data_IF_259723725699
#
_entry.id   IF_259723725699
#
_cell.length_a   1.000
_cell.length_b   1.000
_cell.length_c   1.000
_cell.angle_alpha   90.00
_cell.angle_beta   90.00
_cell.angle_gamma   90.00
#
_symmetry.space_group_name_H-M   'P 1'
#
loop_
_entity.id
_entity.type
_entity.pdbx_description
1 polymer ?
#
# COMPACT_ATOMS: atom_id res chain seq x y z
N UNK A 1 -20.78 -80.65 18.67
CA UNK A 1 -21.45 -80.18 18.39
C UNK A 1 -21.44 -79.53 19.69
N UNK A 2 -20.68 -77.81 19.52
CA UNK A 2 -20.66 -77.00 20.44
C UNK A 2 -21.21 -75.94 20.45
N UNK A 3 -22.43 -75.58 21.32
CA UNK A 3 -23.24 -74.27 21.59
C UNK A 3 -22.54 -73.17 21.73
N UNK A 4 -22.76 -72.21 21.07
CA UNK A 4 -22.32 -71.03 20.70
C UNK A 4 -23.59 -70.23 21.71
N UNK A 5 -22.86 -69.81 23.00
CA UNK A 5 -23.31 -68.48 23.43
C UNK A 5 -23.64 -67.61 23.42
N UNK A 6 -24.60 -67.06 23.44
CA UNK A 6 -25.73 -66.33 22.78
C UNK A 6 -25.40 -64.85 23.55
N UNK A 7 -24.60 -64.80 24.73
CA UNK A 7 -24.96 -63.45 26.02
C UNK A 7 -23.64 -62.34 26.25
N UNK A 8 -22.82 -62.49 24.76
CA UNK A 8 -21.83 -61.40 24.72
C UNK A 8 -21.99 -60.64 23.49
N UNK A 9 -22.86 -59.72 23.36
CA UNK A 9 -23.10 -58.41 22.48
C UNK A 9 -23.00 -57.36 23.84
N UNK A 10 -21.36 -57.23 23.26
CA UNK A 10 -20.94 -55.81 23.88
C UNK A 10 -21.17 -54.92 23.18
N UNK A 11 -22.43 -53.89 23.83
CA UNK A 11 -22.83 -52.81 23.30
C UNK A 11 -20.82 -51.68 23.11
N UNK A 12 -20.66 -51.72 21.89
CA UNK A 12 -19.79 -50.51 21.55
C UNK A 12 -20.26 -49.34 21.35
N UNK A 13 -20.01 -48.57 22.44
CA UNK A 13 -21.11 -47.25 22.45
C UNK A 13 -20.15 -46.11 21.70
N UNK A 14 -20.04 -46.46 20.57
CA UNK A 14 -18.95 -45.24 19.68
C UNK A 14 -19.26 -43.80 20.14
N UNK A 15 -19.06 -43.50 20.90
CA UNK A 15 -18.91 -41.92 21.45
C UNK A 15 -18.26 -41.34 19.89
N UNK A 16 -18.82 -40.96 19.10
CA UNK A 16 -18.29 -39.86 18.25
C UNK A 16 -18.53 -38.30 18.21
N UNK A 17 -16.79 -38.08 18.55
CA UNK A 17 -16.33 -36.75 19.16
C UNK A 17 -16.85 -35.34 18.27
N UNK A 18 -17.56 -35.17 19.20
CA UNK A 18 -18.83 -33.87 18.61
C UNK A 18 -17.73 -32.88 18.15
N UNK A 19 -17.48 -32.81 16.61
CA UNK A 19 -16.77 -31.84 16.21
C UNK A 19 -17.09 -30.37 15.84
N UNK A 20 -17.38 -29.39 17.05
CA UNK A 20 -17.92 -28.51 16.88
C UNK A 20 -18.15 -27.62 15.33
N UNK A 21 -19.67 -27.42 14.63
CA UNK A 21 -19.20 -26.76 13.74
C UNK A 21 -18.90 -25.29 14.23
N UNK A 22 -18.02 -25.13 13.40
CA UNK A 22 -17.19 -23.79 13.36
C UNK A 22 -18.53 -22.98 12.74
N UNK A 23 -18.99 -22.15 13.28
CA UNK A 23 -20.22 -21.32 12.76
C UNK A 23 -19.13 -20.39 11.38
N UNK A 24 -19.92 -20.95 10.85
CA UNK A 24 -19.40 -19.45 9.01
C UNK A 24 -19.79 -18.40 9.65
N UNK A 25 -18.85 -17.74 9.92
CA UNK A 25 -18.79 -16.50 10.07
C UNK A 25 -19.73 -15.53 9.18
N UNK A 26 -20.74 -15.21 9.05
CA UNK A 26 -21.21 -14.54 7.82
C UNK A 26 -19.76 -13.75 7.31
N UNK A 27 -19.89 -14.56 6.26
CA UNK A 27 -18.87 -13.86 4.75
C UNK A 27 -19.81 -12.72 4.50
N UNK A 28 -18.77 -11.38 4.99
CA UNK A 28 -19.01 -10.37 4.34
C UNK A 28 -18.97 -10.44 2.38
N UNK A 29 -20.11 -10.32 1.98
CA UNK A 29 -20.56 -10.49 0.35
C UNK A 29 -19.06 -10.15 -0.16
N UNK A 30 -18.30 -10.42 -1.26
CA UNK A 30 -17.16 -10.23 -1.80
C UNK A 30 -17.23 -8.97 -2.43
N UNK A 31 -16.89 -7.87 -2.69
CA UNK A 31 -17.12 -6.94 -3.50
C UNK A 31 -16.02 -6.62 -4.28
N UNK A 32 -16.08 -6.75 -5.86
CA UNK A 32 -15.25 -6.47 -6.82
C UNK A 32 -15.25 -4.92 -6.98
N UNK A 33 -14.11 -4.41 -7.02
CA UNK A 33 -14.40 -3.19 -7.34
C UNK A 33 -13.23 -2.62 -8.78
N UNK A 34 -14.13 -2.26 -10.11
CA UNK A 34 -13.20 -2.04 -11.03
C UNK A 34 -12.64 -0.51 -10.90
N UNK A 35 -11.61 0.18 -10.99
CA UNK A 35 -11.22 1.34 -11.18
C UNK A 35 -10.61 0.94 -12.77
N UNK A 36 -11.01 2.31 -13.67
CA UNK A 36 -10.86 2.39 -14.73
C UNK A 36 -9.20 3.08 -15.14
N UNK A 37 -9.05 2.92 -15.98
CA UNK A 37 -7.57 3.96 -16.53
C UNK A 37 -7.70 5.27 -16.26
N UNK A 38 -6.80 5.94 -15.55
CA UNK A 38 -6.75 7.36 -15.27
C UNK A 38 -7.91 7.65 -14.42
N UNK A 39 -8.76 6.71 -13.26
CA UNK A 39 -9.96 7.17 -12.76
C UNK A 39 -9.37 6.94 -11.47
N UNK A 40 -9.65 8.02 -10.20
CA UNK A 40 -9.78 7.48 -9.11
C UNK A 40 -10.42 6.76 -8.63
N UNK A 41 -10.45 6.15 -7.50
CA UNK A 41 -11.04 4.85 -6.85
C UNK A 41 -12.54 5.67 -5.60
N UNK A 42 -11.85 7.03 -5.07
CA UNK A 42 -13.18 7.90 -4.94
C UNK A 42 -13.77 8.67 -5.71
N UNK A 43 -13.78 8.68 -6.92
CA UNK A 43 -14.56 9.78 -7.98
C UNK A 43 -13.78 11.55 -7.58
N UNK A 44 -12.82 11.50 -6.83
CA UNK A 44 -12.39 12.98 -6.79
C UNK A 44 -11.03 12.58 -7.20
N UNK A 45 -9.96 13.64 -7.82
CA UNK A 45 -8.87 13.99 -8.37
C UNK A 45 -7.79 14.31 -7.05
N UNK A 46 -7.37 13.55 -6.58
CA UNK A 46 -6.36 14.18 -5.85
C UNK A 46 -4.91 14.29 -6.95
N UNK A 47 -4.30 15.35 -5.66
CA UNK A 47 -3.07 15.98 -6.68
C UNK A 47 -1.84 16.05 -5.41
N UNK A 48 -0.71 15.64 -6.31
CA UNK A 48 0.26 16.19 -5.29
C UNK A 48 0.78 17.73 -5.10
N UNK A 49 1.07 17.94 -3.72
CA UNK A 49 1.15 18.90 -3.24
C UNK A 49 2.09 19.72 -3.70
N UNK A 50 3.47 19.28 -4.87
CA UNK A 50 4.24 20.30 -5.40
C UNK A 50 3.94 20.26 -6.89
N UNK A 51 3.06 19.75 -7.72
CA UNK A 51 2.89 19.47 -9.35
C UNK A 51 1.43 19.10 -9.23
N UNK A 52 1.27 19.98 -10.51
CA UNK A 52 0.40 19.39 -11.70
C UNK A 52 -0.21 17.75 -11.69
N UNK A 53 0.72 16.43 -11.08
CA UNK A 53 0.82 14.96 -11.23
C UNK A 53 -0.49 14.78 -10.37
N UNK A 54 -1.18 14.07 -10.48
CA UNK A 54 -2.55 12.92 -9.85
C UNK A 54 -2.02 12.12 -9.32
N UNK A 55 -2.63 11.84 -8.09
CA UNK A 55 -2.39 10.75 -7.16
C UNK A 55 -3.47 10.22 -7.19
N UNK A 56 -4.01 9.02 -8.27
CA UNK A 56 -5.07 8.37 -8.47
C UNK A 56 -5.20 7.48 -7.50
N UNK A 57 -6.05 7.79 -6.40
CA UNK A 57 -6.23 5.66 -5.64
C UNK A 57 -6.48 4.86 -6.60
N UNK A 58 -5.85 3.84 -6.21
CA UNK A 58 -6.65 2.70 -7.00
C UNK A 58 -7.25 1.30 -5.73
N UNK A 59 -6.83 1.17 -4.77
CA UNK A 59 -7.36 0.60 -3.55
C UNK A 59 -7.09 1.21 -2.21
N UNK A 60 -8.49 1.40 -1.88
CA UNK A 60 -8.28 2.14 -0.33
C UNK A 60 -8.24 1.60 0.90
N UNK A 61 -7.96 1.48 2.10
CA UNK A 61 -7.54 1.23 3.04
C UNK A 61 -9.01 0.45 3.72
N UNK A 62 -10.26 1.13 3.76
CA UNK A 62 -11.28 0.51 4.37
C UNK A 62 -11.29 -0.52 3.53
N UNK A 63 -10.97 -0.88 2.37
CA UNK A 63 -11.71 -2.61 1.48
C UNK A 63 -10.37 -3.05 1.73
N UNK A 64 -9.72 -3.24 2.44
CA UNK A 64 -8.66 -4.24 2.62
C UNK A 64 -8.31 -4.55 3.89
N UNK A 65 -9.33 -3.66 5.08
CA UNK A 65 -9.13 -3.77 6.55
C UNK A 65 -7.53 -3.12 6.73
N UNK A 66 -7.58 -2.20 6.21
CA UNK A 66 -5.58 -1.48 6.56
C UNK A 66 -4.75 -2.48 6.17
N UNK A 67 -4.91 -3.47 5.61
CA UNK A 67 -3.77 -4.13 5.00
C UNK A 67 -2.54 -3.72 4.00
N UNK A 68 -3.36 -3.21 3.18
CA UNK A 68 -3.14 -2.28 1.75
C UNK A 68 -3.68 -1.01 1.39
N UNK A 69 -2.78 0.01 0.64
CA UNK A 69 -3.52 0.84 0.20
C UNK A 69 -2.31 0.70 -1.35
N UNK A 70 -3.16 1.62 -2.12
CA UNK A 70 -2.28 2.03 -3.87
C UNK A 70 -2.87 2.98 -4.16
N UNK A 71 -2.13 3.32 -4.97
CA UNK A 71 -1.72 4.72 -5.88
C UNK A 71 -1.23 4.88 -6.83
N UNK A 72 -1.42 5.59 -7.90
CA UNK A 72 -0.79 6.08 -9.16
C UNK A 72 -0.64 7.34 -9.29
N UNK A 73 0.52 7.76 -9.19
CA UNK A 73 1.16 8.84 -9.31
C UNK A 73 1.22 9.48 -10.98
N UNK A 74 0.05 9.51 -11.49
CA UNK A 74 -0.05 9.83 -12.80
C UNK A 74 0.52 11.47 -13.06
N UNK A 75 0.96 11.61 -14.36
CA UNK A 75 1.84 13.09 -15.10
C UNK A 75 2.76 13.35 -14.04
N UNK A 76 3.98 12.20 -13.13
CA UNK A 76 4.58 12.83 -12.69
C UNK A 76 5.46 13.89 -13.15
N UNK A 77 6.13 15.08 -12.56
CA UNK A 77 7.17 16.00 -13.10
C UNK A 77 7.89 15.84 -12.37
N UNK A 78 9.54 16.26 -13.35
CA UNK A 78 10.93 16.17 -12.22
C UNK A 78 10.54 17.18 -11.04
N UNK A 79 11.64 16.18 -10.17
CA UNK A 79 11.36 16.00 -8.82
C UNK A 79 10.83 15.28 -7.79
N UNK A 80 10.36 15.28 -6.39
CA UNK A 80 10.49 14.22 -5.52
C UNK A 80 9.95 14.92 -4.65
N UNK A 81 9.66 13.51 -3.43
CA UNK A 81 9.75 13.93 -1.91
C UNK A 81 10.90 14.24 -1.55
N UNK A 82 10.53 15.17 -0.14
CA UNK A 82 11.40 14.83 0.80
C UNK A 82 12.06 13.58 1.39
N UNK A 83 13.63 13.63 1.90
CA UNK A 83 13.72 12.69 2.46
C UNK A 83 12.58 12.39 3.40
N UNK A 84 12.20 10.90 3.94
CA UNK A 84 11.62 10.71 4.90
C UNK A 84 11.83 9.17 5.36
N UNK A 85 11.31 8.75 6.54
CA UNK A 85 10.99 7.36 6.93
C UNK A 85 9.56 6.87 7.77
N UNK A 86 9.04 6.14 7.07
CA UNK A 86 7.83 5.45 7.24
C UNK A 86 8.49 4.28 8.37
N UNK A 87 7.29 4.47 9.61
CA UNK A 87 7.55 3.67 10.96
C UNK A 87 6.25 2.04 10.63
N UNK A 88 5.08 2.81 10.21
CA UNK A 88 4.07 1.71 10.27
C UNK A 88 3.92 0.84 9.14
N UNK A 89 4.58 1.56 8.27
CA UNK A 89 4.46 0.78 6.69
C UNK A 89 5.60 0.70 6.12
N UNK A 90 5.54 -0.50 5.30
CA UNK A 90 6.71 -0.85 4.06
C UNK A 90 5.74 0.34 3.01
N UNK A 91 6.91 0.88 2.01
CA UNK A 91 6.43 1.23 0.40
C UNK A 91 7.20 0.42 -0.53
N UNK A 92 6.07 0.46 -1.41
CA UNK A 92 6.67 -0.58 -2.33
C UNK A 92 6.26 0.22 -4.20
N UNK A 93 7.78 0.70 -4.75
CA UNK A 93 7.54 1.28 -5.99
C UNK A 93 7.32 0.39 -6.85
N UNK A 94 6.87 0.54 -8.57
CA UNK A 94 6.55 0.47 -9.57
C UNK A 94 6.84 1.60 -10.40
N UNK A 95 7.97 2.00 -11.07
CA UNK A 95 8.39 2.57 -12.16
C UNK A 95 7.30 2.01 -13.63
N UNK A 96 6.23 2.66 -13.83
CA UNK A 96 5.70 2.36 -14.91
C UNK A 96 6.29 2.54 -16.21
N UNK A 97 6.10 4.29 -16.54
CA UNK A 97 6.49 4.58 -17.56
C UNK A 97 7.00 6.21 -17.42
N UNK A 98 8.14 6.36 -17.96
CA UNK A 98 8.83 8.13 -18.02
C UNK A 98 9.60 8.68 -19.29
N UNK A 99 9.97 9.34 -19.57
CA UNK A 99 10.97 9.89 -20.54
C UNK A 99 12.56 9.76 -20.14
N UNK A 100 12.27 9.86 -18.94
CA UNK A 100 13.92 9.39 -18.17
C UNK A 100 14.14 8.64 -16.50
N UNK A 101 14.52 8.14 -16.46
CA UNK A 101 14.97 7.55 -14.89
C UNK A 101 14.17 7.88 -13.72
N UNK A 102 14.44 7.47 -12.57
CA UNK A 102 13.72 8.04 -11.37
C UNK A 102 15.24 7.52 -10.25
N UNK A 103 15.88 8.66 -10.01
CA UNK A 103 16.76 8.11 -8.58
C UNK A 103 16.09 8.10 -7.56
N UNK A 104 16.60 7.03 -6.89
CA UNK A 104 16.14 6.67 -5.61
C UNK A 104 17.44 6.36 -4.43
N UNK A 105 17.15 6.69 -3.20
CA UNK A 105 17.92 6.29 -2.75
C UNK A 105 17.17 5.69 -1.20
N UNK A 106 17.81 4.23 -0.47
CA UNK A 106 16.85 3.52 0.60
C UNK A 106 18.22 3.43 1.36
N UNK A 107 18.12 3.89 2.75
CA UNK A 107 19.08 3.86 3.41
C UNK A 107 20.53 4.15 2.94
N UNK A 108 21.61 3.47 2.33
CA UNK A 108 22.75 3.67 1.67
C UNK A 108 22.74 3.41 0.24
N UNK A 109 21.89 2.82 0.09
CA UNK A 109 21.69 1.99 -1.64
C UNK A 109 21.26 3.41 -2.40
N UNK A 110 21.87 3.64 -3.76
CA UNK A 110 21.66 5.00 -4.70
C UNK A 110 21.17 3.84 -5.68
N UNK A 111 19.78 4.20 -5.97
CA UNK A 111 19.49 3.43 -7.04
C UNK A 111 18.90 4.58 -8.76
N UNK A 112 18.79 4.04 -9.50
CA UNK A 112 18.38 4.53 -11.10
C UNK A 112 17.22 3.24 -11.79
N UNK A 113 16.19 4.09 -11.49
CA UNK A 113 15.30 3.34 -11.96
C UNK A 113 14.34 2.97 -13.69
N UNK A 114 14.52 2.46 -14.35
CA UNK A 114 13.95 2.59 -15.52
C UNK A 114 12.53 2.20 -15.89
N UNK A 115 11.67 2.38 -16.28
CA UNK A 115 10.67 1.86 -16.77
C UNK A 115 10.41 0.02 -16.80
N UNK A 116 9.90 -0.40 -15.91
CA UNK A 116 9.46 -1.81 -15.41
C UNK A 116 10.18 -2.33 -14.20
N UNK A 117 11.01 -1.09 -13.72
CA UNK A 117 11.60 -1.48 -12.59
C UNK A 117 10.99 -1.39 -10.79
N UNK A 118 10.74 -2.26 -9.87
CA UNK A 118 10.34 -1.73 -8.95
C UNK A 118 11.18 -2.04 -7.62
N UNK A 119 11.10 -1.20 -6.46
CA UNK A 119 11.74 -1.10 -5.32
C UNK A 119 10.76 -1.31 -3.79
N UNK A 120 11.76 -2.02 -2.88
CA UNK A 120 10.87 -2.32 -1.59
C UNK A 120 11.27 -1.33 -0.76
N UNK A 121 11.05 -0.31 -0.33
CA UNK A 121 11.55 0.66 0.91
C UNK A 121 11.10 0.04 2.27
N UNK A 122 12.17 -0.67 2.75
CA UNK A 122 11.41 -1.06 4.57
C UNK A 122 10.64 -0.05 5.35
N UNK A 123 9.80 -0.54 5.83
CA UNK A 123 9.76 0.36 7.25
C UNK A 123 11.38 1.17 8.01
N UNK A 124 10.90 1.58 8.99
CA UNK A 124 11.98 2.26 9.78
C UNK A 124 13.39 2.82 8.48
N UNK A 125 13.53 2.63 7.07
CA UNK A 125 14.73 2.92 6.54
C UNK A 125 14.03 4.00 5.59
N UNK A 126 15.19 5.15 5.85
CA UNK A 126 15.08 6.69 5.41
C UNK A 126 14.63 6.29 4.10
N UNK A 127 14.21 6.77 3.22
CA UNK A 127 14.44 6.82 2.12
C UNK A 127 13.86 8.31 1.07
N UNK A 128 14.08 8.40 -0.08
CA UNK A 128 14.03 9.93 -1.29
C UNK A 128 14.00 9.18 -2.77
N UNK A 129 13.12 9.53 -3.08
CA UNK A 129 12.87 9.44 -5.14
C UNK A 129 13.10 11.04 -5.48
N UNK A 130 13.46 11.06 -7.13
CA UNK A 130 13.11 12.21 -7.79
C UNK A 130 13.03 11.72 -8.96
N UNK A 131 12.24 12.11 -9.69
CA UNK A 131 12.10 11.37 -11.49
C UNK A 131 12.89 12.85 -12.14
N UNK A 132 13.20 12.30 -13.13
CA UNK A 132 14.71 13.07 -14.19
C UNK A 132 13.45 13.44 -15.20
N UNK A 133 12.65 13.17 -15.61
CA UNK A 133 12.31 13.03 -16.73
C UNK A 133 11.75 14.45 -17.00
N UNK A 134 11.39 15.24 -18.45
CA UNK A 134 11.13 16.80 -18.89
C UNK A 134 9.65 16.33 -19.22
N UNK A 135 9.47 15.02 -19.48
CA UNK A 135 7.89 14.85 -19.69
C UNK A 135 7.40 13.96 -19.23
N UNK A 136 6.08 13.59 -18.92
CA UNK A 136 5.17 13.46 -17.97
C UNK A 136 5.59 11.67 -17.60
N UNK A 137 5.67 11.76 -16.37
CA UNK A 137 6.05 9.92 -16.36
C UNK A 137 4.87 9.31 -14.78
N UNK A 138 5.08 8.29 -14.70
CA UNK A 138 3.77 7.45 -13.57
C UNK A 138 4.63 6.63 -13.56
N UNK A 139 4.26 6.10 -11.86
CA UNK A 139 4.46 5.56 -10.84
C UNK A 139 3.72 4.88 -9.66
N UNK A 140 3.73 3.60 -9.87
CA UNK A 140 2.42 3.17 -8.64
C UNK A 140 3.38 2.75 -7.23
N UNK A 141 2.43 2.88 -6.33
CA UNK A 141 2.92 3.41 -5.00
C UNK A 141 1.74 2.18 -4.38
N UNK A 142 2.35 1.06 -3.62
CA UNK A 142 1.90 0.19 -2.56
C UNK A 142 2.24 0.31 -1.06
N UNK A 143 1.31 0.36 0.00
CA UNK A 143 1.29 1.04 0.96
C UNK A 143 0.98 -0.21 2.47
N UNK A 144 1.94 -1.17 2.75
CA UNK A 144 1.73 -2.21 3.59
C UNK A 144 1.99 -2.70 5.23
N UNK A 145 1.57 -2.58 6.17
CA UNK A 145 0.10 -2.29 6.20
C UNK A 145 -0.61 -0.83 5.66
N UNK A 146 -1.70 -0.49 5.22
CA UNK A 146 -2.26 1.17 4.75
C UNK A 146 -1.82 1.63 5.75
N UNK A 147 -1.58 1.24 7.15
CA UNK A 147 -1.80 2.40 8.43
C UNK A 147 -2.85 3.80 8.10
N UNK A 148 -2.45 5.03 8.09
CA UNK A 148 -2.74 6.06 8.10
C UNK A 148 -1.99 6.89 7.28
N UNK A 149 -1.86 6.04 5.78
CA UNK A 149 -1.22 6.66 4.24
C UNK A 149 -1.92 7.49 3.61
N UNK A 150 -3.20 6.99 3.65
CA UNK A 150 -4.78 7.35 2.40
C UNK A 150 -4.98 8.84 3.03
N UNK A 151 -4.98 8.93 4.71
CA UNK A 151 -5.27 10.14 4.69
C UNK A 151 -4.07 10.92 4.72
N UNK A 152 -3.34 10.90 4.85
CA UNK A 152 -1.93 11.63 4.42
C UNK A 152 -1.89 11.78 3.08
N UNK A 153 -2.12 11.05 1.92
CA UNK A 153 -2.17 12.16 0.50
C UNK A 153 -3.56 12.89 0.79
N UNK A 154 -5.08 12.49 1.31
CA UNK A 154 -5.84 12.96 1.20
C UNK A 154 -5.50 15.02 1.62
N UNK A 155 -4.66 14.25 2.83
CA UNK A 155 -4.28 15.96 3.57
C UNK A 155 -3.35 16.93 2.68
N UNK A 156 -2.74 15.72 1.96
CA UNK A 156 -1.28 16.86 1.06
C UNK A 156 -2.29 17.34 -0.32
N UNK A 157 -3.58 16.38 -0.54
CA UNK A 157 -4.31 16.73 -1.95
C UNK A 157 -4.84 18.24 -1.54
N UNK A 158 -4.92 19.14 -0.28
CA UNK A 158 -5.55 20.29 -0.05
C UNK A 158 -4.85 20.89 -1.28
N UNK A 159 -5.33 22.82 -1.08
CA UNK A 159 -4.91 23.18 -2.06
C UNK A 159 -3.80 24.70 -0.95
N UNK A 160 -4.24 24.28 -0.09
CA UNK A 160 -3.16 24.90 1.49
C UNK A 160 -1.90 24.11 1.92
N UNK A 161 -2.17 22.85 1.36
CA UNK A 161 -0.99 21.80 1.84
C UNK A 161 -0.02 22.09 1.70
N UNK A 162 0.78 22.32 2.55
CA UNK A 162 2.26 22.82 2.77
C UNK A 162 3.14 21.61 2.24
N UNK A 163 4.19 21.15 1.32
CA UNK A 163 4.04 19.86 0.90
C UNK A 163 5.31 19.69 2.34
N UNK A 164 6.01 20.15 2.78
CA UNK A 164 7.27 19.65 3.82
C UNK A 164 6.66 20.10 5.43
N UNK A 165 6.02 19.34 5.98
CA UNK A 165 5.47 20.23 7.18
C UNK A 165 5.67 19.05 7.79
N UNK A 166 6.50 19.49 8.63
CA UNK A 166 6.84 17.65 9.78
C UNK A 166 5.66 17.31 10.60
N UNK A 167 5.08 18.32 11.05
CA UNK A 167 3.94 18.19 11.82
C UNK A 167 2.72 17.05 11.04
N UNK A 168 2.38 17.04 10.07
CA UNK A 168 1.93 16.30 9.13
C UNK A 168 2.56 15.04 8.54
N UNK A 169 3.68 15.10 9.30
CA UNK A 169 4.17 13.65 8.88
C UNK A 169 4.32 12.65 9.68
N UNK A 170 4.67 13.13 10.86
CA UNK A 170 4.26 12.65 12.27
C UNK A 170 2.94 12.42 13.17
N UNK A 171 2.19 12.77 12.41
CA UNK A 171 0.88 12.77 12.73
C UNK A 171 0.38 11.52 11.85
N UNK A 172 0.71 10.69 11.18
CA UNK A 172 0.88 9.98 10.37
C UNK A 172 1.77 8.62 10.05
N UNK A 173 2.61 8.48 11.18
CA UNK A 173 3.35 7.53 10.88
C UNK A 173 4.52 7.51 10.50
N UNK A 174 5.42 9.18 9.98
CA UNK A 174 6.47 8.81 9.11
C UNK A 174 7.40 10.42 10.09
N UNK A 175 8.23 10.68 9.09
CA UNK A 175 9.31 11.47 10.05
C UNK A 175 10.10 12.47 8.40
N UNK A 176 10.24 13.30 8.80
CA UNK A 176 11.28 13.79 7.98
C UNK A 176 12.41 14.19 8.29
N UNK A 177 13.43 13.42 7.65
CA UNK A 177 14.64 13.22 7.90
C UNK A 177 15.79 13.41 6.64
N UNK A 178 15.33 14.87 5.33
CA UNK A 178 16.54 15.09 4.79
C UNK A 178 15.73 15.73 3.86
N UNK A 179 16.45 16.87 2.76
CA UNK A 179 15.93 17.58 1.46
C UNK A 179 15.32 16.68 0.43
N UNK A 180 14.80 16.90 -0.55
CA UNK A 180 14.71 16.19 -1.66
C UNK A 180 15.95 16.21 -2.60
N UNK A 181 16.13 15.09 -3.19
CA UNK A 181 17.26 14.86 -4.06
C UNK A 181 17.49 16.19 -4.73
N UNK A 182 16.42 16.36 -5.75
CA UNK A 182 16.74 18.02 -6.90
C UNK A 182 16.25 18.84 -5.75
N UNK A 183 17.16 19.79 -5.91
CA UNK A 183 17.03 21.25 -5.21
C UNK A 183 15.34 21.93 -5.93
N UNK A 184 14.78 22.50 -5.05
CA UNK A 184 13.45 23.35 -5.22
C UNK A 184 14.21 24.45 -6.37
#
# INVERSE_FOLDING_TARGET
MHEIDRRSLLKILTVLPFVPHRAIADEKPVTVHLVEAGADRTGQPHKAARANSNLDFKVLTRETTSALFIMENRNMVRGGPPRHVHYEQEEWFYFVEGSDEVLMEVGEMKLRLKPGDSVLAPRNVPHVWAYLGEQPGRMLFAFTPAAKIESFFEETSKPDARVNDPGRFERHGMKLVGPPLLGS
#
